data_IF_926932368060
#
_entry.id   IF_926932368060
#
_cell.length_a   1.000
_cell.length_b   1.000
_cell.length_c   1.000
_cell.angle_alpha   90.00
_cell.angle_beta   90.00
_cell.angle_gamma   90.00
#
_symmetry.space_group_name_H-M   'P 1'
#
loop_
_entity.id
_entity.type
_entity.pdbx_description
1 polymer ?
#
# COMPACT_ATOMS: atom_id res chain seq x y z
N UNK A 1 25.18 5.79 -2.78
CA UNK A 1 23.64 6.02 -2.27
C UNK A 1 23.02 6.72 -3.69
N UNK A 2 21.55 6.50 -3.50
CA UNK A 2 20.86 6.98 -4.68
C UNK A 2 20.82 8.49 -4.32
N UNK A 3 21.23 9.21 -4.90
CA UNK A 3 21.58 10.70 -4.55
C UNK A 3 20.40 11.48 -5.29
N UNK A 4 19.06 11.45 -4.59
CA UNK A 4 18.50 12.27 -4.32
C UNK A 4 18.25 13.68 -4.25
N UNK A 5 18.58 14.26 -5.67
CA UNK A 5 18.69 15.52 -6.07
C UNK A 5 17.17 16.05 -5.95
N UNK A 6 17.33 16.43 -4.59
CA UNK A 6 16.01 16.76 -3.77
C UNK A 6 16.63 18.53 -4.02
N UNK A 7 17.19 18.96 -4.86
CA UNK A 7 17.61 20.04 -5.17
C UNK A 7 16.58 21.53 -5.60
N UNK A 8 16.76 23.08 -4.87
CA UNK A 8 16.01 23.73 -5.05
C UNK A 8 15.33 24.24 -6.78
N UNK A 9 16.14 23.33 -7.61
CA UNK A 9 15.29 23.31 -8.84
C UNK A 9 14.22 22.10 -9.19
N UNK A 10 14.55 20.76 -8.84
CA UNK A 10 13.93 20.05 -8.32
C UNK A 10 11.94 20.30 -8.19
N UNK A 11 12.29 21.27 -6.51
CA UNK A 11 11.25 21.48 -5.55
C UNK A 11 10.56 22.77 -5.89
N UNK A 12 10.91 23.46 -6.72
CA UNK A 12 10.20 24.76 -7.33
C UNK A 12 9.69 24.03 -9.14
N UNK A 13 10.22 23.48 -9.45
CA UNK A 13 9.56 22.58 -10.71
C UNK A 13 8.07 21.27 -10.31
N UNK A 14 8.61 20.88 -9.37
CA UNK A 14 7.91 19.90 -8.60
C UNK A 14 6.20 20.79 -8.15
N UNK A 15 6.68 21.78 -7.40
CA UNK A 15 5.71 23.27 -6.83
C UNK A 15 5.15 23.36 -7.85
N UNK A 16 5.44 23.92 -9.23
CA UNK A 16 4.82 24.61 -10.51
C UNK A 16 3.45 23.27 -10.90
N UNK A 17 4.13 22.12 -10.94
CA UNK A 17 2.61 21.14 -11.33
C UNK A 17 1.53 20.89 -10.23
N UNK A 18 1.84 20.77 -9.37
CA UNK A 18 0.84 20.29 -7.95
C UNK A 18 -0.51 21.07 -8.33
N UNK A 19 -1.53 19.70 -8.32
CA UNK A 19 -2.75 20.42 -8.36
C UNK A 19 -3.37 19.37 -6.80
N UNK A 20 -4.48 20.30 -6.00
CA UNK A 20 -4.76 19.16 -5.10
C UNK A 20 -6.23 18.67 -5.45
N UNK A 21 -6.47 17.46 -5.02
CA UNK A 21 -8.18 16.86 -5.88
C UNK A 21 -8.36 16.69 -4.40
N UNK A 22 -9.85 16.34 -4.14
CA UNK A 22 -10.64 15.63 -3.06
C UNK A 22 -10.53 14.18 -3.71
N UNK A 23 -10.57 13.55 -2.69
CA UNK A 23 -10.54 11.89 -3.02
C UNK A 23 -12.21 11.34 -3.99
N UNK A 24 -13.06 12.33 -3.31
CA UNK A 24 -14.65 12.27 -3.96
C UNK A 24 -14.14 12.27 -5.61
N UNK A 25 -13.35 12.99 -6.13
CA UNK A 25 -13.37 13.36 -7.51
C UNK A 25 -13.51 11.99 -8.48
N UNK A 26 -14.14 11.91 -9.58
CA UNK A 26 -14.10 11.02 -10.07
C UNK A 26 -12.98 10.21 -10.89
N UNK A 27 -12.10 10.87 -11.05
CA UNK A 27 -11.00 10.06 -11.37
C UNK A 27 -10.54 9.31 -10.31
N UNK A 28 -10.55 9.62 -8.82
CA UNK A 28 -10.44 8.16 -8.63
C UNK A 28 -12.17 7.30 -8.15
N UNK A 29 -11.48 5.87 -8.59
CA UNK A 29 -12.23 4.46 -8.51
C UNK A 29 -11.95 4.37 -6.74
N UNK A 30 -13.07 4.28 -5.98
CA UNK A 30 -13.35 4.13 -5.01
C UNK A 30 -14.44 3.19 -4.43
N UNK A 31 -13.85 2.21 -3.99
CA UNK A 31 -15.06 0.91 -3.63
C UNK A 31 -14.21 0.30 -2.69
N UNK A 32 -15.57 -0.60 -1.43
CA UNK A 32 -15.82 -1.40 -0.81
C UNK A 32 -15.56 -3.31 -0.93
N UNK A 33 -14.91 -4.16 0.01
CA UNK A 33 -14.43 -5.11 -0.54
C UNK A 33 -15.79 -5.72 0.07
N UNK A 34 -16.08 -7.30 0.49
CA UNK A 34 -17.65 -7.93 0.46
C UNK A 34 -16.75 -8.67 1.88
N UNK A 35 -18.29 -8.71 2.71
CA UNK A 35 -17.57 -9.89 3.78
C UNK A 35 -17.12 -11.19 3.57
N UNK A 36 -16.19 -11.89 4.22
CA UNK A 36 -15.76 -13.36 4.36
C UNK A 36 -16.00 -13.67 5.31
N UNK A 37 -17.10 -14.46 6.03
CA UNK A 37 -17.10 -15.61 7.20
C UNK A 37 -16.16 -16.70 6.84
N UNK A 38 -15.62 -16.55 8.47
CA UNK A 38 -14.62 -17.92 8.43
C UNK A 38 -14.70 -19.20 7.66
N UNK A 39 -15.97 -19.49 7.71
CA UNK A 39 -16.16 -21.03 7.11
C UNK A 39 -16.12 -20.84 5.50
N UNK A 40 -16.39 -19.85 4.78
CA UNK A 40 -15.71 -19.23 3.50
C UNK A 40 -14.46 -19.17 3.10
N UNK A 41 -13.18 -19.53 4.27
CA UNK A 41 -12.27 -19.19 4.04
C UNK A 41 -11.52 -20.94 3.89
N UNK A 42 -10.41 -20.86 2.84
CA UNK A 42 -9.96 -22.52 2.27
C UNK A 42 -8.55 -22.28 2.43
N UNK A 43 -7.73 -23.84 3.59
CA UNK A 43 -6.80 -23.75 3.30
C UNK A 43 -5.82 -23.79 2.49
N UNK A 44 -6.63 -24.24 1.32
CA UNK A 44 -6.31 -24.66 -0.39
C UNK A 44 -6.78 -23.42 -1.45
N UNK A 45 -7.16 -22.23 -1.00
CA UNK A 45 -7.58 -21.54 -1.48
C UNK A 45 -6.32 -20.87 -2.34
N UNK A 46 -6.98 -19.97 -3.45
CA UNK A 46 -6.01 -19.22 -4.30
C UNK A 46 -5.48 -17.95 -4.53
N UNK A 47 -6.96 -17.40 -3.83
CA UNK A 47 -6.65 -15.90 -4.04
C UNK A 47 -6.90 -15.14 -2.27
N UNK A 48 -5.87 -14.44 -2.19
CA UNK A 48 -5.46 -14.02 -1.03
C UNK A 48 -6.76 -12.81 -0.80
N UNK A 49 -7.08 -12.93 0.78
CA UNK A 49 -8.09 -12.35 1.15
C UNK A 49 -7.18 -11.15 2.07
N UNK A 50 -7.81 -9.75 1.81
CA UNK A 50 -7.40 -8.56 2.68
C UNK A 50 -8.20 -7.69 3.06
N UNK A 51 -8.02 -7.44 4.64
CA UNK A 51 -9.09 -7.35 5.35
C UNK A 51 -8.43 -5.95 5.97
N UNK A 52 -9.02 -5.59 7.26
CA UNK A 52 -8.62 -4.37 8.19
C UNK A 52 -6.77 -4.10 8.35
N UNK A 53 -6.20 -5.33 8.12
CA UNK A 53 -4.87 -5.78 7.53
C UNK A 53 -4.64 -5.61 6.38
N UNK A 54 -4.56 -4.49 5.83
CA UNK A 54 -3.97 -4.82 4.22
C UNK A 54 -2.81 -5.27 3.38
N UNK A 55 -1.71 -5.49 4.86
CA UNK A 55 -0.01 -5.84 4.13
C UNK A 55 -0.18 -7.30 4.55
N UNK A 56 -1.36 -8.09 5.37
CA UNK A 56 -1.28 -9.00 5.80
C UNK A 56 -2.15 -9.93 5.12
N UNK A 57 -1.97 -11.29 4.16
CA UNK A 57 -3.19 -12.26 3.92
C UNK A 57 -4.10 -12.96 5.26
N UNK A 58 -5.45 -12.09 5.34
CA UNK A 58 -6.42 -12.73 5.93
C UNK A 58 -6.58 -14.41 5.66
N UNK A 59 -6.88 -14.80 4.85
CA UNK A 59 -6.84 -16.13 4.48
C UNK A 59 -6.92 -16.61 3.38
N UNK A 60 -7.65 -17.36 2.26
CA UNK A 60 -7.48 -17.66 1.06
C UNK A 60 -9.11 -17.99 0.43
N UNK A 61 -9.97 -17.68 -0.69
CA UNK A 61 -10.28 -17.96 -1.22
C UNK A 61 -10.69 -18.72 -3.01
N UNK A 62 -11.67 -19.11 -2.88
CA UNK A 62 -11.76 -19.48 -5.01
C UNK A 62 -12.78 -18.22 -5.41
N UNK A 63 -13.13 -17.55 -4.55
CA UNK A 63 -13.83 -16.52 -5.54
C UNK A 63 -13.83 -15.01 -5.88
N UNK A 64 -14.10 -14.26 -6.58
CA UNK A 64 -13.70 -13.16 -7.13
C UNK A 64 -14.92 -12.23 -6.89
N UNK A 65 -14.69 -11.16 -6.95
CA UNK A 65 -15.71 -10.13 -6.68
C UNK A 65 -14.99 -8.17 -7.64
N UNK A 66 -14.31 -8.49 -7.76
CA UNK A 66 -13.77 -7.74 -8.97
C UNK A 66 -13.37 -7.74 -10.30
N UNK A 67 -14.10 -6.79 -10.94
CA UNK A 67 -14.37 -7.17 -12.44
C UNK A 67 -13.01 -7.43 -13.30
N UNK A 68 -12.10 -7.10 -12.80
CA UNK A 68 -10.92 -7.20 -13.24
C UNK A 68 -9.51 -7.46 -12.53
N UNK A 69 -7.82 -7.63 -12.85
CA UNK A 69 -7.14 -7.38 -12.04
C UNK A 69 -6.03 -6.45 -13.15
N UNK A 70 -6.51 -5.51 -14.49
CA UNK A 70 -5.38 -4.96 -14.98
C UNK A 70 -5.08 -3.80 -15.21
N UNK A 71 -5.29 -3.37 -13.52
CA UNK A 71 -5.05 -1.96 -13.21
C UNK A 71 -4.56 -2.02 -11.78
N UNK A 72 -3.37 -1.29 -11.29
CA UNK A 72 -2.63 -1.63 -10.07
C UNK A 72 -3.63 -0.70 -8.99
N UNK A 73 -3.68 -0.87 -7.93
CA UNK A 73 -4.64 -0.80 -7.21
C UNK A 73 -4.38 -0.57 -5.86
N UNK A 74 -5.24 0.52 -4.62
CA UNK A 74 -4.35 1.21 -3.71
C UNK A 74 -5.44 0.08 -2.39
N UNK A 75 -4.75 0.08 -1.53
CA UNK A 75 -5.86 -0.67 -0.79
C UNK A 75 -5.35 -0.01 0.76
N UNK A 76 -6.73 0.20 1.60
CA UNK A 76 -6.94 0.77 3.25
C UNK A 76 -8.10 0.19 3.83
N UNK A 77 -6.79 -0.34 5.09
CA UNK A 77 -8.03 -0.70 6.51
C UNK A 77 -8.54 0.37 7.00
N UNK A 78 -10.21 -0.43 7.21
CA UNK A 78 -11.58 0.36 7.51
C UNK A 78 -11.34 0.36 9.22
N UNK A 79 -10.98 -0.29 9.91
CA UNK A 79 -11.54 -0.81 11.54
C UNK A 79 -10.55 -1.48 12.35
N UNK A 80 -8.80 -1.01 11.76
CA UNK A 80 -7.71 -1.79 11.90
C UNK A 80 -7.13 -0.25 12.65
N UNK A 81 -5.32 -0.87 12.59
CA UNK A 81 -4.65 0.26 12.61
C UNK A 81 -4.36 0.87 11.18
N UNK A 82 -4.11 1.82 10.98
CA UNK A 82 -4.07 2.63 9.87
C UNK A 82 -3.03 1.79 9.38
N UNK A 83 -2.94 1.66 8.10
CA UNK A 83 -2.25 1.10 6.85
C UNK A 83 -2.83 1.46 5.30
N UNK A 84 -2.10 1.46 4.87
CA UNK A 84 -2.32 1.36 3.05
C UNK A 84 -1.36 0.79 2.89
N UNK A 85 -1.98 -0.15 1.60
CA UNK A 85 -1.44 -1.56 0.68
C UNK A 85 -1.16 -0.98 -0.63
N UNK A 86 -0.30 -1.70 -1.47
CA UNK A 86 0.26 -1.47 -2.77
C UNK A 86 -0.44 -2.67 -3.37
N UNK A 87 -1.67 -3.05 -3.93
CA UNK A 87 -1.39 -4.36 -5.25
C UNK A 87 -1.19 -3.70 -6.82
N UNK A 88 0.07 -4.49 -7.17
CA UNK A 88 -0.13 -4.46 -8.72
C UNK A 88 -1.34 -4.76 -9.21
N UNK A 89 -1.43 -4.50 -10.67
CA UNK A 89 -1.95 -5.07 -11.65
C UNK A 89 -1.42 -6.87 -11.94
N UNK A 90 -2.13 -7.08 -12.70
CA UNK A 90 -2.07 -8.96 -13.06
C UNK A 90 -2.26 -10.08 -11.25
N UNK A 91 -2.16 -9.59 -10.38
CA UNK A 91 -2.45 -9.90 -9.29
C UNK A 91 -3.77 -10.34 -8.18
N UNK A 92 -4.19 -10.54 -8.58
CA UNK A 92 -5.73 -12.03 -7.87
C UNK A 92 -5.49 -11.12 -6.27
N UNK A 93 -6.58 -10.70 -5.87
CA UNK A 93 -6.64 -10.30 -4.69
C UNK A 93 -8.49 -10.57 -4.16
N UNK A 94 -8.65 -10.30 -3.11
CA UNK A 94 -10.18 -10.31 -2.41
C UNK A 94 -10.29 -9.19 -1.70
N UNK A 95 -10.76 -8.20 -1.73
CA UNK A 95 -10.72 -7.81 -0.50
C UNK A 95 -12.27 -7.90 0.65
N UNK A 96 -12.58 -8.01 1.83
CA UNK A 96 -13.36 -8.02 2.46
C UNK A 96 -13.96 -6.02 2.92
N UNK A 97 -14.83 -6.04 3.67
CA UNK A 97 -15.78 -5.33 3.98
C UNK A 97 -14.99 -4.53 4.95
N UNK A 98 -14.01 -4.74 5.60
CA UNK A 98 -13.28 -4.06 5.80
C UNK A 98 -11.74 -3.59 5.38
N UNK A 99 -11.84 -3.41 3.96
CA UNK A 99 -10.96 -3.47 2.98
C UNK A 99 -11.30 -2.21 1.74
N UNK A 100 -10.92 -0.90 2.09
CA UNK A 100 -11.26 -0.23 0.62
C UNK A 100 -10.27 -0.56 -0.18
N UNK A 101 -10.72 -0.13 -1.85
CA UNK A 101 -10.26 -0.67 -2.79
C UNK A 101 -10.19 0.93 -3.50
N UNK A 102 -8.64 1.47 -3.91
CA UNK A 102 -8.52 2.88 -4.85
C UNK A 102 -8.06 2.46 -5.99
N UNK A 103 -8.94 2.74 -7.38
CA UNK A 103 -8.26 2.51 -9.06
C UNK A 103 -8.01 4.24 -9.60
N UNK A 104 -6.96 3.94 -10.22
CA UNK A 104 -7.06 5.19 -10.85
C UNK A 104 -6.79 5.09 -12.67
N UNK A 105 -6.89 5.86 -13.32
CA UNK A 105 -6.47 5.67 -14.84
C UNK A 105 -5.01 5.39 -14.70
N UNK A 106 -4.67 4.54 -14.93
CA UNK A 106 -2.60 4.48 -14.57
C UNK A 106 -1.71 5.12 -15.80
N UNK A 107 -2.83 5.54 -16.99
CA UNK A 107 -2.16 6.15 -17.98
C UNK A 107 -2.00 7.80 -17.62
N UNK A 108 -2.55 8.52 -16.27
CA UNK A 108 -2.57 9.67 -15.86
C UNK A 108 -1.89 10.02 -14.43
N UNK A 109 -2.00 8.66 -13.61
CA UNK A 109 -2.10 8.66 -12.56
C UNK A 109 -1.21 7.89 -12.20
N UNK A 110 0.00 7.57 -11.02
CA UNK A 110 1.03 6.56 -10.88
C UNK A 110 0.15 6.09 -9.20
N UNK A 111 -0.59 4.76 -9.04
CA UNK A 111 -1.09 4.21 -8.01
C UNK A 111 -0.33 4.28 -7.11
N UNK A 112 0.82 3.85 -7.13
CA UNK A 112 1.84 3.39 -6.57
C UNK A 112 2.41 4.98 -5.20
N UNK A 113 2.34 5.81 -6.35
CA UNK A 113 2.32 7.47 -6.08
C UNK A 113 1.07 7.56 -5.06
N UNK A 114 0.05 7.28 -5.43
CA UNK A 114 -1.37 7.39 -4.75
C UNK A 114 -1.24 6.63 -3.17
N UNK A 115 -0.48 5.46 -3.03
CA UNK A 115 -0.38 4.76 -1.70
C UNK A 115 0.27 5.65 -0.75
N UNK A 116 1.36 6.11 -1.42
CA UNK A 116 1.80 6.93 -0.87
C UNK A 116 1.37 8.01 0.22
N UNK A 117 1.41 9.49 -0.70
CA UNK A 117 0.45 10.28 -0.05
C UNK A 117 -1.30 9.65 0.48
N UNK A 118 -1.98 8.71 -0.11
CA UNK A 118 -3.40 7.82 1.06
C UNK A 118 -2.80 8.05 2.49
N UNK A 119 -1.66 7.49 2.54
CA UNK A 119 -0.92 6.89 3.61
C UNK A 119 -1.06 8.15 4.42
N UNK A 120 -0.45 9.05 4.03
CA UNK A 120 0.75 10.12 4.72
C UNK A 120 -1.11 11.09 4.83
N UNK A 121 -2.08 11.09 4.01
CA UNK A 121 -3.09 11.56 4.25
C UNK A 121 -4.20 11.45 5.60
N UNK A 122 -3.76 9.90 5.76
CA UNK A 122 -4.79 9.35 6.64
C UNK A 122 -4.32 9.19 8.12
N UNK A 123 -3.01 9.46 8.36
CA UNK A 123 -1.67 9.76 9.09
C UNK A 123 -2.09 11.40 9.53
N UNK A 124 -2.08 12.22 8.89
CA UNK A 124 -2.87 13.47 9.67
C UNK A 124 -3.84 13.51 9.71
N UNK A 125 -5.17 13.16 9.16
CA UNK A 125 -6.04 12.94 9.50
C UNK A 125 -6.99 11.75 11.02
N UNK A 126 -5.24 10.93 11.55
CA UNK A 126 -5.49 10.16 12.91
C UNK A 126 -6.17 9.36 12.37
N UNK A 127 -6.40 8.48 11.21
CA UNK A 127 -7.09 7.73 11.18
C UNK A 127 -6.41 6.31 12.04
N UNK A 128 -7.06 5.71 12.80
CA UNK A 128 -7.30 4.30 13.73
C UNK A 128 -8.12 3.78 13.99
N UNK A 129 -8.14 2.31 14.98
CA UNK A 129 -9.32 1.90 15.54
C UNK A 129 -10.00 2.29 16.02
N UNK A 130 -9.81 3.74 16.57
CA UNK A 130 -10.71 4.47 17.00
C UNK A 130 -11.34 5.11 15.97
N UNK A 131 -10.71 5.83 15.20
CA UNK A 131 -10.98 6.91 13.80
C UNK A 131 -10.81 6.13 12.65
N UNK A 132 -11.78 5.28 12.55
CA UNK A 132 -12.07 4.53 11.15
C UNK A 132 -11.93 5.52 10.04
N UNK A 133 -11.62 4.71 9.35
CA UNK A 133 -11.32 4.99 8.02
C UNK A 133 -12.67 4.79 6.88
N UNK A 134 -13.49 5.36 6.84
CA UNK A 134 -14.99 4.98 6.39
C UNK A 134 -14.92 5.55 4.86
N UNK A 135 -15.72 4.93 3.83
CA UNK A 135 -15.19 5.37 2.29
C UNK A 135 -15.21 7.11 2.57
N UNK A 136 -16.69 7.28 3.33
CA UNK A 136 -17.19 8.89 3.26
C UNK A 136 -15.82 9.69 3.64
N UNK A 137 -15.04 9.47 4.94
CA UNK A 137 -14.08 10.05 5.44
C UNK A 137 -12.96 9.99 4.71
N UNK A 138 -12.31 8.68 4.12
CA UNK A 138 -11.54 8.56 2.79
C UNK A 138 -11.77 9.52 1.33
N UNK A 139 -13.25 9.86 1.26
CA UNK A 139 -13.66 10.88 0.00
C UNK A 139 -13.37 12.49 0.42
N UNK A 140 -13.77 12.41 1.72
CA UNK A 140 -13.50 14.13 2.42
C UNK A 140 -12.26 14.17 2.18
N UNK A 141 -10.78 13.43 1.94
CA UNK A 141 -9.50 13.89 2.21
C UNK A 141 -9.12 14.26 0.91
N UNK A 142 -8.58 15.30 1.03
CA UNK A 142 -7.37 15.97 -0.07
C UNK A 142 -5.83 15.66 -0.34
N UNK A 143 -5.86 15.23 -1.41
CA UNK A 143 -4.53 15.05 -2.15
C UNK A 143 -3.61 16.17 -3.00
N UNK A 144 -2.61 16.13 -2.79
CA UNK A 144 -2.11 16.83 -3.98
C UNK A 144 -0.89 16.04 -4.98
N UNK A 145 -1.31 15.77 -6.54
CA UNK A 145 -1.26 15.39 -7.32
C UNK A 145 -0.16 16.12 -8.42
N UNK A 146 0.92 15.95 -8.49
CA UNK A 146 2.55 16.75 -9.40
C UNK A 146 2.10 16.17 -10.79
N UNK A 147 2.83 16.38 -11.70
CA UNK A 147 2.57 15.78 -12.69
C UNK A 147 2.86 14.20 -12.66
N UNK A 148 2.63 13.74 -13.83
CA UNK A 148 2.95 11.96 -13.81
C UNK A 148 4.36 12.01 -13.45
N UNK A 149 5.07 12.01 -14.41
CA UNK A 149 6.86 12.33 -14.64
C UNK A 149 7.31 12.08 -13.32
N UNK A 150 6.43 13.57 -12.49
CA UNK A 150 7.30 13.35 -10.87
C UNK A 150 6.21 12.10 -10.15
N UNK A 151 5.15 11.87 -10.53
CA UNK A 151 4.96 10.92 -9.38
C UNK A 151 5.61 9.57 -9.74
N UNK A 152 6.09 9.07 -11.07
CA UNK A 152 7.01 7.97 -11.45
C UNK A 152 7.87 8.19 -10.83
N UNK A 153 8.83 9.29 -10.73
CA UNK A 153 10.10 9.35 -10.55
C UNK A 153 10.36 9.59 -8.72
N UNK A 154 9.21 9.73 -8.14
CA UNK A 154 8.93 9.90 -6.52
C UNK A 154 9.07 8.01 -6.33
N UNK A 155 7.97 7.51 -7.41
CA UNK A 155 7.61 5.68 -7.18
C UNK A 155 9.38 5.21 -7.31
N UNK A 156 9.82 5.54 -8.29
CA UNK A 156 10.93 4.67 -8.83
C UNK A 156 12.13 4.61 -7.67
N UNK A 157 12.27 5.92 -7.05
CA UNK A 157 13.47 6.19 -5.70
C UNK A 157 12.86 5.83 -4.61
N UNK A 158 11.66 5.80 -4.27
CA UNK A 158 11.34 4.69 -2.92
C UNK A 158 11.27 3.66 -3.26
N UNK A 159 11.10 2.93 -4.21
CA UNK A 159 10.91 1.49 -4.69
C UNK A 159 12.56 0.78 -4.80
N UNK A 160 13.34 2.05 -5.25
CA UNK A 160 14.59 1.35 -4.82
C UNK A 160 15.40 1.53 -3.70
N UNK A 161 14.91 2.33 -2.65
CA UNK A 161 14.93 2.58 -1.20
C UNK A 161 14.05 1.30 -0.50
N UNK A 162 12.94 1.14 -0.81
CA UNK A 162 12.49 -0.19 -0.26
C UNK A 162 12.99 -1.64 -0.30
N UNK A 163 13.47 -1.66 -1.91
CA UNK A 163 14.22 -2.48 -2.06
C UNK A 163 15.61 -3.22 -1.25
N UNK A 164 16.20 -1.74 -1.38
CA UNK A 164 17.46 -2.08 -0.12
C UNK A 164 16.93 -2.33 1.12
N UNK A 165 16.05 -1.85 1.73
CA UNK A 165 15.59 -2.03 2.94
C UNK A 165 15.52 -3.78 3.12
N UNK A 166 15.05 -3.66 2.30
CA UNK A 166 14.19 -5.82 1.76
C UNK A 166 15.75 -6.37 2.03
N UNK A 167 16.72 -5.75 1.66
CA UNK A 167 17.94 -6.62 0.85
C UNK A 167 18.60 -7.02 2.58
N UNK A 168 18.94 -5.16 3.22
CA UNK A 168 19.52 -5.36 4.50
C UNK A 168 18.73 -6.21 5.73
N UNK A 169 17.39 -5.93 5.26
CA UNK A 169 16.50 -7.16 6.56
C UNK A 169 17.37 -8.63 6.33
N UNK A 170 17.13 -8.98 5.18
CA UNK A 170 17.42 -10.39 4.54
C UNK A 170 18.50 -11.09 4.98
N UNK A 171 19.70 -9.76 4.98
CA UNK A 171 20.78 -10.17 5.13
C UNK A 171 21.04 -10.02 7.27
N UNK A 172 20.31 -8.84 7.97
CA UNK A 172 20.04 -9.14 9.31
C UNK A 172 19.52 -10.25 9.51
N UNK A 173 18.66 -11.04 9.49
CA UNK A 173 18.22 -11.94 9.87
C UNK A 173 19.10 -13.50 9.55
N UNK A 174 19.98 -13.26 8.74
CA UNK A 174 21.02 -14.24 8.68
C UNK A 174 21.81 -14.13 9.42
N UNK A 175 22.87 -13.11 9.59
CA UNK A 175 23.73 -12.62 10.31
C UNK A 175 22.87 -12.98 12.37
N UNK A 176 21.68 -13.00 12.45
CA UNK A 176 21.36 -12.97 13.56
C UNK A 176 21.62 -14.76 13.83
N UNK A 177 20.81 -15.19 12.77
CA UNK A 177 21.17 -16.81 13.02
C UNK A 177 22.31 -17.40 12.87
N UNK A 178 23.59 -16.65 12.38
CA UNK A 178 24.76 -17.48 12.23
C UNK A 178 25.18 -17.24 14.01
N UNK A 179 25.34 -15.81 14.49
CA UNK A 179 25.09 -15.75 15.68
C UNK A 179 24.73 -16.45 16.47
N UNK A 180 23.49 -16.63 16.53
CA UNK A 180 22.93 -17.56 17.49
C UNK A 180 23.36 -19.21 17.39
N UNK A 181 23.99 -19.66 16.27
CA UNK A 181 24.81 -21.18 15.74
C UNK A 181 25.79 -21.13 16.71
N UNK A 182 26.63 -20.09 16.58
CA UNK A 182 28.04 -19.67 17.13
C UNK A 182 27.72 -19.63 18.97
N UNK A 183 26.68 -19.04 19.34
CA UNK A 183 26.54 -18.85 20.63
C UNK A 183 26.34 -20.76 21.40
N UNK A 184 25.16 -21.41 20.46
CA UNK A 184 24.67 -22.18 20.84
C UNK A 184 26.27 -23.38 20.39
N UNK A 185 26.58 -23.30 19.52
CA UNK A 185 28.41 -24.09 19.75
C UNK A 185 29.56 -24.03 21.26
N UNK A 186 29.63 -22.99 21.80
CA UNK A 186 30.59 -22.53 22.54
C UNK A 186 30.05 -22.35 23.71
N UNK A 187 28.43 -21.91 24.49
CA UNK A 187 27.95 -21.90 25.47
C UNK A 187 27.25 -22.87 25.76
N UNK A 188 27.04 -23.74 25.17
CA UNK A 188 26.29 -25.00 25.27
C UNK A 188 26.78 -26.37 24.81
N UNK A 189 27.78 -26.44 24.19
CA UNK A 189 28.24 -27.81 24.23
C UNK A 189 29.13 -28.23 24.89
#
# INVERSE_FOLDING_TARGET
>A
MCKINLDSEFLSSFNKTIKEYALSNPIFKLSIGKRVLNNELLENGQIPVYSANVLEVFGFVNKEILQDYDNDSVLWGIDGDWMVGFMPKNKKFYPTDHCGVLRVDDTKINAKYISFILNEAGKKQGFSRKLRASIDRIKALRVKLPSLEFQDQIADITDKIEKKINEYKIELDRLEKEKEKILQKYLFS
#
